data_IF_453184741811
#
_entry.id   IF_453184741811
#
_cell.length_a   1.000
_cell.length_b   1.000
_cell.length_c   1.000
_cell.angle_alpha   90.00
_cell.angle_beta   90.00
_cell.angle_gamma   90.00
#
_symmetry.space_group_name_H-M   'P 1'
#
loop_
_entity.id
_entity.type
_entity.pdbx_description
1 polymer ?
#
# COMPACT_ATOMS: atom_id res chain seq x y z
N UNK A 1 -0.27 -3.40 26.24
CA UNK A 1 0.43 -3.63 24.74
C UNK A 1 1.11 -2.66 23.96
N UNK A 2 2.21 -2.34 23.71
CA UNK A 2 2.46 -1.11 23.01
C UNK A 2 2.32 -0.86 21.52
N UNK A 3 2.22 0.29 21.15
CA UNK A 3 2.17 0.35 19.87
C UNK A 3 2.97 0.00 18.93
N UNK A 4 4.21 -0.09 18.77
CA UNK A 4 4.79 -0.74 18.39
C UNK A 4 4.76 -2.51 18.40
N UNK A 5 4.40 -3.05 19.14
CA UNK A 5 4.07 -4.55 19.16
C UNK A 5 2.65 -4.77 18.64
N UNK A 6 1.70 -3.79 18.48
CA UNK A 6 0.49 -4.16 17.94
C UNK A 6 0.66 -3.70 16.21
N UNK A 7 1.68 -2.78 15.78
CA UNK A 7 1.75 -2.85 14.06
C UNK A 7 2.77 -4.49 13.98
N UNK A 8 3.62 -4.80 14.67
CA UNK A 8 4.40 -5.57 14.68
C UNK A 8 3.94 -7.30 14.12
N UNK A 9 2.75 -7.58 15.09
CA UNK A 9 1.47 -8.54 15.05
C UNK A 9 0.83 -8.40 14.03
N UNK A 10 0.25 -6.88 13.66
CA UNK A 10 -0.55 -6.49 12.13
C UNK A 10 0.54 -7.10 11.07
N UNK A 11 1.39 -6.47 11.11
CA UNK A 11 2.63 -6.42 10.02
C UNK A 11 2.40 -8.09 9.68
N UNK A 12 2.69 -8.87 10.26
CA UNK A 12 2.70 -10.01 10.50
C UNK A 12 1.45 -10.92 10.16
N UNK A 13 0.35 -10.44 10.82
CA UNK A 13 -1.15 -11.55 10.20
C UNK A 13 -1.12 -10.94 8.63
N UNK A 14 -0.84 -9.41 8.39
CA UNK A 14 -1.36 -9.28 6.74
C UNK A 14 -0.19 -9.89 5.91
N UNK A 15 0.78 -10.31 6.44
CA UNK A 15 2.30 -11.25 5.29
C UNK A 15 1.69 -12.76 5.38
N UNK A 16 1.26 -13.38 6.43
CA UNK A 16 0.80 -14.68 6.33
C UNK A 16 -0.35 -14.81 5.54
N UNK A 17 -1.45 -13.96 6.06
CA UNK A 17 -2.53 -14.43 4.98
C UNK A 17 -2.83 -13.49 3.53
N UNK A 18 -1.74 -13.23 3.36
CA UNK A 18 -1.31 -12.50 1.59
C UNK A 18 -2.67 -11.21 1.81
N UNK A 19 -2.90 -10.79 2.46
CA UNK A 19 -4.18 -9.61 3.05
C UNK A 19 -4.05 -8.73 1.86
N UNK A 20 -2.69 -7.66 1.07
CA UNK A 20 -2.80 -7.15 0.19
C UNK A 20 -2.88 -8.04 -1.24
N UNK A 21 -2.46 -8.80 -1.87
CA UNK A 21 -2.75 -9.41 -2.91
C UNK A 21 -4.37 -10.07 -2.90
N UNK A 22 -5.08 -10.58 -1.69
CA UNK A 22 -6.35 -10.73 -1.56
C UNK A 22 -7.12 -9.42 -2.01
N UNK A 23 -6.77 -8.13 -1.30
CA UNK A 23 -7.80 -6.92 -2.01
C UNK A 23 -7.59 -6.62 -3.25
N UNK A 24 -6.10 -6.96 -3.75
CA UNK A 24 -6.33 -6.72 -5.41
C UNK A 24 -6.85 -8.09 -6.06
N UNK A 25 -7.46 -9.13 -5.80
CA UNK A 25 -7.34 -10.20 -6.46
C UNK A 25 -9.34 -10.11 -6.22
N UNK A 26 -9.83 -9.88 -5.51
CA UNK A 26 -11.13 -9.63 -5.24
C UNK A 26 -11.68 -8.43 -5.88
N UNK A 27 -11.08 -7.65 -6.77
CA UNK A 27 -11.47 -6.67 -7.57
C UNK A 27 -11.67 -6.94 -8.90
N UNK A 28 -12.81 -6.60 -9.94
CA UNK A 28 -12.81 -6.79 -11.18
C UNK A 28 -12.14 -5.77 -11.76
N UNK A 29 -11.48 -6.66 -13.37
CA UNK A 29 -10.53 -5.58 -14.30
C UNK A 29 -11.74 -4.65 -14.80
N UNK A 30 -13.18 -4.45 -14.59
CA UNK A 30 -13.57 -3.91 -15.41
C UNK A 30 -13.27 -2.30 -14.69
N UNK A 31 -13.05 -1.82 -13.40
CA UNK A 31 -12.60 -0.89 -13.06
C UNK A 31 -11.20 -0.85 -12.31
N UNK A 32 -10.67 -0.66 -13.79
CA UNK A 32 -8.73 -0.29 -13.68
C UNK A 32 -8.24 1.35 -13.38
N UNK A 33 -7.72 1.34 -11.80
CA UNK A 33 -6.91 2.78 -11.84
C UNK A 33 -5.54 2.25 -11.98
N UNK A 34 -4.84 2.82 -13.01
CA UNK A 34 -3.82 3.13 -13.08
C UNK A 34 -2.98 4.13 -12.19
N UNK A 35 -1.97 3.12 -11.29
CA UNK A 35 -0.68 4.82 -10.85
C UNK A 35 0.09 4.46 -11.08
N UNK A 36 0.79 5.93 -11.30
CA UNK A 36 2.28 6.03 -11.65
C UNK A 36 2.80 6.48 -10.45
N UNK A 37 4.18 5.57 -9.53
CA UNK A 37 4.76 5.89 -9.08
C UNK A 37 5.87 6.01 -9.52
N UNK A 38 6.46 7.73 -9.13
CA UNK A 38 8.10 7.80 -9.94
C UNK A 38 8.54 7.23 -9.15
N UNK A 39 9.45 6.22 -9.54
CA UNK A 39 10.82 5.80 -8.66
C UNK A 39 11.43 6.64 -7.88
N UNK A 40 11.66 6.38 -6.72
CA UNK A 40 12.60 6.98 -5.67
C UNK A 40 14.36 6.86 -6.47
N UNK A 41 14.89 7.78 -6.46
CA UNK A 41 16.31 8.05 -6.38
C UNK A 41 16.96 7.12 -5.45
N UNK A 42 18.01 5.81 -5.76
CA UNK A 42 18.40 5.09 -4.66
C UNK A 42 19.54 5.71 -4.30
N UNK A 43 19.58 7.33 -4.20
CA UNK A 43 21.05 7.93 -4.00
C UNK A 43 21.40 8.17 -2.17
N UNK A 44 20.60 7.81 -1.63
CA UNK A 44 20.33 8.22 0.53
C UNK A 44 19.26 7.59 0.73
N UNK A 45 19.69 7.61 2.21
CA UNK A 45 18.42 7.19 2.97
C UNK A 45 16.96 8.45 3.03
N UNK A 46 15.84 7.29 3.12
CA UNK A 46 15.03 8.18 2.71
C UNK A 46 14.57 9.24 4.28
N UNK A 47 14.27 10.55 4.17
CA UNK A 47 13.83 11.81 4.98
C UNK A 47 12.32 11.75 5.13
N UNK A 48 11.96 12.54 6.03
CA UNK A 48 10.16 12.60 6.16
C UNK A 48 9.92 13.19 5.09
N UNK A 49 10.46 13.49 4.21
CA UNK A 49 9.58 14.15 2.89
C UNK A 49 9.22 12.76 2.16
N UNK A 50 9.91 11.90 1.87
CA UNK A 50 10.08 10.36 1.88
C UNK A 50 8.72 9.53 1.80
N UNK A 51 8.41 9.54 3.39
CA UNK A 51 7.54 8.84 4.27
C UNK A 51 6.62 9.76 4.14
N UNK A 52 6.29 11.32 4.07
CA UNK A 52 4.95 11.89 3.97
C UNK A 52 4.34 12.02 2.77
N UNK A 53 5.25 11.75 1.51
CA UNK A 53 4.70 11.60 0.51
C UNK A 53 3.98 10.12 0.00
N UNK A 54 4.76 9.30 0.66
CA UNK A 54 4.80 7.58 0.55
C UNK A 54 3.01 7.32 1.47
N UNK A 55 3.17 7.96 2.88
CA UNK A 55 1.61 8.08 3.28
C UNK A 55 0.79 8.49 2.26
N UNK A 56 0.60 9.41 2.06
CA UNK A 56 -0.45 10.26 1.14
C UNK A 56 -0.79 9.21 -0.12
N UNK A 57 0.29 8.53 -0.85
CA UNK A 57 -0.10 8.08 -1.49
C UNK A 57 -0.80 6.56 -1.09
N UNK A 58 -0.14 5.60 -0.01
CA UNK A 58 -0.86 4.30 -0.22
C UNK A 58 -2.41 4.65 0.90
N UNK A 59 -2.58 5.88 1.45
CA UNK A 59 -3.97 6.51 1.61
C UNK A 59 -4.99 6.36 0.49
N UNK A 60 -4.39 7.30 -0.30
CA UNK A 60 -5.64 7.58 -1.48
C UNK A 60 -5.53 6.05 -2.61
N UNK A 61 -4.85 5.17 -2.83
CA UNK A 61 -4.90 3.94 -3.33
C UNK A 61 -5.67 2.71 -2.25
N UNK A 62 -5.55 3.22 -0.95
CA UNK A 62 -6.64 2.38 -0.14
C UNK A 62 -7.93 2.70 -0.44
N UNK A 63 -8.18 4.12 -0.51
CA UNK A 63 -9.34 4.77 -0.50
C UNK A 63 -10.11 4.48 -1.99
N UNK A 64 -9.48 4.07 -3.28
CA UNK A 64 -9.87 3.81 -4.63
C UNK A 64 -10.56 1.99 -4.36
N UNK A 65 -9.29 1.15 -3.70
CA UNK A 65 -9.44 -0.09 -3.43
C UNK A 65 -10.63 -0.47 -2.41
N UNK A 66 -11.08 0.36 -1.26
CA UNK A 66 -12.53 0.28 -1.14
C UNK A 66 -13.42 0.83 -1.88
N UNK A 67 -13.42 1.61 -2.65
CA UNK A 67 -13.77 1.95 -3.92
C UNK A 67 -14.13 1.00 -4.69
N UNK A 68 -13.99 -0.12 -5.29
CA UNK A 68 -14.21 -1.56 -5.46
C UNK A 68 -13.23 -1.09 -6.87
N UNK A 69 -12.41 -0.03 -7.66
CA UNK A 69 -11.51 -0.19 -8.22
C UNK A 69 -10.28 -1.40 -7.92
N UNK A 70 -9.52 -1.73 -8.85
CA UNK A 70 -8.69 -2.29 -9.02
C UNK A 70 -7.44 -1.62 -9.23
N UNK A 71 -6.55 -1.48 -8.15
CA UNK A 71 -5.33 -0.61 -8.28
C UNK A 71 -4.19 -1.38 -8.42
N UNK A 72 -3.74 -1.34 -9.61
CA UNK A 72 -2.44 -2.11 -9.52
C UNK A 72 -1.33 -1.02 -8.99
N UNK A 73 -0.76 -2.03 -7.98
CA UNK A 73 0.47 -1.40 -7.06
C UNK A 73 2.04 -2.19 -7.67
N UNK A 74 2.56 -2.23 -8.23
CA UNK A 74 3.67 -3.26 -8.34
C UNK A 74 4.48 -2.93 -6.98
N UNK A 75 4.74 -3.20 -5.74
CA UNK A 75 5.68 -3.42 -5.14
C UNK A 75 6.67 -4.31 -5.19
#
# INVERSE_FOLDING_TARGET
>A
MTQKALIESLNAYWKEHKIFQKSLDQRSEKFQSVTYDGPPFASGTPHFGHGLTSAMKDTILRYKTMKGYKVNRDR
#
